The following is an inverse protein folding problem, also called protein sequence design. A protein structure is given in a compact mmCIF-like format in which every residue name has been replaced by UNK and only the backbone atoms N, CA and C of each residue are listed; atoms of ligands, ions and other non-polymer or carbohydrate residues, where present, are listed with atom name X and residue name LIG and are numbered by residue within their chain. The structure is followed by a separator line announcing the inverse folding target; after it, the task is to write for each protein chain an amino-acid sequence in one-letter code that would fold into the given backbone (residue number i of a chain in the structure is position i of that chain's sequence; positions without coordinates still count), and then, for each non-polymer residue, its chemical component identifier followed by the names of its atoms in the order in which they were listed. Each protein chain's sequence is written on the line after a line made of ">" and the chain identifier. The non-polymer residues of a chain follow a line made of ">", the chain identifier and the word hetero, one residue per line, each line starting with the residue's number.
data_IF_530943131491
#
_entry.id   IF_530943131491
#
_cell.length_a   1.000
_cell.length_b   1.000
_cell.length_c   1.000
_cell.angle_alpha   90.00
_cell.angle_beta   90.00
_cell.angle_gamma   90.00
#
_symmetry.space_group_name_H-M   'P 1'
#
loop_
_entity.id
_entity.type
_entity.pdbx_description
1 polymer ?
#
# COMPACT_ATOMS: atom_id res chain seq x y z
N UNK A 1 4.38 25.18 -73.52
CA UNK A 1 4.61 24.97 -71.77
C UNK A 1 4.64 23.98 -71.87
N UNK A 2 5.62 23.08 -71.19
CA UNK A 2 5.49 21.84 -70.49
C UNK A 2 4.84 21.26 -69.18
N UNK A 3 3.86 20.46 -69.13
CA UNK A 3 3.31 19.95 -67.91
C UNK A 3 4.12 19.19 -66.84
N UNK A 4 4.39 19.52 -65.05
CA UNK A 4 5.27 19.29 -64.39
C UNK A 4 4.28 17.87 -63.67
N UNK A 5 4.87 16.96 -64.16
CA UNK A 5 3.86 15.77 -63.64
C UNK A 5 5.18 14.80 -62.10
N UNK A 6 4.00 15.11 -61.26
CA UNK A 6 4.77 14.72 -59.95
C UNK A 6 4.79 12.73 -59.93
N UNK A 7 5.97 12.33 -59.62
CA UNK A 7 5.64 10.93 -59.26
C UNK A 7 5.02 10.27 -58.11
N UNK A 8 4.65 8.97 -58.37
CA UNK A 8 3.55 8.85 -57.01
C UNK A 8 4.54 8.00 -56.14
N UNK A 9 4.22 9.02 -54.94
CA UNK A 9 4.51 8.34 -53.58
C UNK A 9 4.18 6.96 -53.17
N UNK A 10 5.49 5.95 -53.09
CA UNK A 10 5.00 4.68 -52.85
C UNK A 10 5.71 4.68 -51.13
N UNK A 11 3.98 5.15 -50.61
CA UNK A 11 4.40 4.54 -49.01
C UNK A 11 4.49 3.38 -48.85
N UNK A 12 5.50 2.73 -48.20
CA UNK A 12 5.41 1.39 -47.76
C UNK A 12 5.15 1.72 -46.28
N UNK A 13 4.60 1.10 -45.86
CA UNK A 13 4.40 0.70 -44.46
C UNK A 13 5.50 -0.32 -44.17
N UNK A 14 6.12 -0.13 -43.23
CA UNK A 14 6.75 -1.40 -42.36
C UNK A 14 5.76 -2.12 -42.14
N UNK A 15 6.15 -3.65 -41.96
CA UNK A 15 5.02 -4.37 -40.87
C UNK A 15 5.03 -3.98 -39.63
N UNK A 16 4.12 -4.52 -39.37
CA UNK A 16 3.36 -4.13 -37.64
C UNK A 16 4.08 -5.61 -36.75
N UNK A 17 5.22 -4.50 -35.70
CA UNK A 17 5.87 -4.85 -35.03
C UNK A 17 4.87 -5.62 -33.85
N UNK A 18 4.96 -7.46 -33.60
CA UNK A 18 4.30 -7.58 -33.02
C UNK A 18 4.77 -6.44 -31.07
N UNK A 19 3.94 -5.84 -31.05
CA UNK A 19 3.70 -5.54 -29.72
C UNK A 19 3.59 -6.44 -27.99
N UNK A 20 4.76 -6.88 -27.93
CA UNK A 20 4.46 -7.63 -26.52
C UNK A 20 3.73 -6.83 -25.51
N UNK A 21 3.06 -7.38 -25.53
CA UNK A 21 2.18 -6.82 -24.12
C UNK A 21 2.52 -7.64 -22.84
N UNK A 22 3.60 -7.51 -22.31
CA UNK A 22 4.15 -8.20 -21.36
C UNK A 22 4.74 -7.37 -20.02
N UNK A 23 3.37 -6.25 -19.83
CA UNK A 23 3.94 -5.71 -18.97
C UNK A 23 2.76 -4.70 -17.93
N UNK A 24 1.64 -5.79 -17.86
CA UNK A 24 0.57 -5.33 -17.07
C UNK A 24 0.37 -5.91 -15.50
N UNK A 25 0.84 -6.49 -15.38
CA UNK A 25 0.63 -7.99 -13.93
C UNK A 25 1.25 -6.84 -12.69
N UNK A 26 2.29 -5.50 -12.48
CA UNK A 26 2.32 -5.55 -11.78
C UNK A 26 2.08 -3.95 -11.04
N UNK A 27 0.75 -3.66 -12.10
CA UNK A 27 0.23 -2.47 -11.60
C UNK A 27 -1.22 -2.66 -10.64
N UNK A 28 -1.66 -3.82 -10.58
CA UNK A 28 -3.08 -4.22 -9.85
C UNK A 28 -2.92 -3.77 -8.68
N UNK A 29 -1.86 -4.23 -7.72
CA UNK A 29 -1.94 -4.31 -6.01
C UNK A 29 -1.70 -2.74 -5.91
N UNK A 30 -0.49 -1.86 -6.76
CA UNK A 30 -0.59 -0.64 -6.73
C UNK A 30 -2.14 0.04 -6.93
N UNK A 31 -2.21 0.11 -7.42
CA UNK A 31 -3.95 0.71 -7.82
C UNK A 31 -4.59 -0.03 -6.39
N UNK A 32 -4.95 -0.91 -6.17
CA UNK A 32 -5.44 -1.44 -4.98
C UNK A 32 -5.74 -0.22 -3.48
N UNK A 33 -4.34 -0.06 -3.11
CA UNK A 33 -3.88 0.25 -2.30
C UNK A 33 -4.24 1.92 -2.25
N UNK A 34 -4.46 2.57 -3.75
CA UNK A 34 -4.39 3.51 -3.53
C UNK A 34 -5.91 4.50 -3.67
N UNK A 35 -6.48 3.01 -4.32
CA UNK A 35 -8.13 3.51 -4.21
C UNK A 35 -8.61 2.75 -2.76
N UNK A 36 -7.91 2.23 -1.56
CA UNK A 36 -8.37 1.77 -0.50
C UNK A 36 -7.83 3.00 0.34
N UNK A 37 -6.71 3.71 0.28
CA UNK A 37 -6.50 4.81 0.70
C UNK A 37 -7.43 6.21 0.61
N UNK A 38 -7.81 6.75 -1.02
CA UNK A 38 -8.92 7.59 -1.17
C UNK A 38 -10.21 6.99 -0.56
N UNK A 39 -10.89 5.86 -0.41
CA UNK A 39 -12.38 5.43 0.00
C UNK A 39 -12.13 5.71 1.48
N UNK A 40 -10.54 5.69 2.20
CA UNK A 40 -11.07 5.80 3.69
C UNK A 40 -10.00 6.95 3.55
N UNK A 41 -9.97 7.97 3.02
CA UNK A 41 -9.02 9.44 3.18
C UNK A 41 -7.87 8.98 4.27
N UNK A 42 -7.14 8.38 4.05
CA UNK A 42 -5.96 7.92 4.49
C UNK A 42 -4.54 8.25 3.39
N UNK A 43 -3.49 8.33 3.58
CA UNK A 43 -2.00 8.64 2.92
C UNK A 43 -1.64 7.69 2.19
N UNK A 44 -2.17 7.32 0.99
CA UNK A 44 -1.64 6.31 0.30
C UNK A 44 0.12 5.65 0.08
N UNK A 45 0.83 6.90 0.13
CA UNK A 45 2.40 6.35 1.37
C UNK A 45 2.79 6.26 2.15
N UNK A 46 1.79 6.68 3.36
CA UNK A 46 2.42 5.83 3.89
C UNK A 46 1.62 4.47 4.38
N UNK A 47 0.56 4.15 3.77
CA UNK A 47 -0.31 2.75 4.13
C UNK A 47 0.27 1.76 2.42
N UNK A 48 0.87 2.09 2.05
CA UNK A 48 2.14 1.51 0.76
C UNK A 48 3.69 1.02 1.83
N UNK A 49 4.09 2.30 2.88
CA UNK A 49 4.95 2.08 3.93
C UNK A 49 4.62 0.87 4.66
N UNK A 50 3.50 0.96 5.37
CA UNK A 50 2.88 -0.03 6.26
C UNK A 50 3.17 -1.22 5.69
N UNK A 51 2.42 -1.66 4.47
CA UNK A 51 2.65 -2.95 4.18
C UNK A 51 3.87 -3.20 3.57
N UNK A 52 4.54 -2.74 3.38
CA UNK A 52 6.17 -2.68 3.27
C UNK A 52 6.91 -3.40 4.34
N UNK A 53 6.58 -2.73 5.56
CA UNK A 53 7.44 -2.58 6.62
C UNK A 53 6.87 -4.10 7.26
N UNK A 54 5.25 -4.39 7.09
CA UNK A 54 4.69 -5.90 7.56
C UNK A 54 5.25 -6.95 7.07
N UNK A 55 5.01 -7.16 5.70
CA UNK A 55 5.48 -8.12 5.13
C UNK A 55 6.07 -8.12 3.74
N UNK A 56 6.58 -6.76 2.86
CA UNK A 56 7.27 -6.50 1.69
C UNK A 56 5.93 -6.64 1.01
N UNK A 57 4.53 -6.42 1.17
CA UNK A 57 3.30 -6.49 0.58
C UNK A 57 3.12 -8.02 0.19
N UNK A 58 3.62 -8.63 0.97
CA UNK A 58 2.92 -9.99 0.72
C UNK A 58 1.81 -10.89 1.09
N UNK A 59 0.75 -10.63 -0.18
CA UNK A 59 -0.47 -11.31 0.48
C UNK A 59 -0.49 -12.38 1.20
N UNK A 60 0.13 -13.34 0.55
CA UNK A 60 0.26 -14.86 1.55
C UNK A 60 0.58 -14.76 3.23
N UNK A 61 1.23 -13.71 3.48
CA UNK A 61 2.20 -13.97 4.64
C UNK A 61 1.43 -13.81 6.02
N UNK A 62 1.76 -14.62 6.61
CA UNK A 62 1.36 -15.25 8.06
C UNK A 62 2.06 -14.98 8.83
N UNK A 63 1.90 -14.38 9.84
CA UNK A 63 2.70 -14.07 11.42
C UNK A 63 2.33 -14.80 12.55
N UNK A 64 2.59 -15.37 13.08
CA UNK A 64 2.43 -16.14 14.50
C UNK A 64 2.72 -15.60 16.12
N UNK A 65 2.21 -14.94 16.83
CA UNK A 65 2.53 -13.99 17.43
C UNK A 65 2.44 -15.20 19.21
N UNK A 66 2.93 -14.26 20.05
CA UNK A 66 3.65 -15.54 21.43
C UNK A 66 2.47 -15.61 22.20
N UNK A 67 0.77 -14.57 21.98
CA UNK A 67 -0.03 -14.99 22.26
C UNK A 67 -1.03 -15.38 21.54
N UNK A 68 -0.91 -16.12 21.11
CA UNK A 68 -1.64 -17.10 19.87
C UNK A 68 -2.39 -16.92 19.04
N UNK A 69 -2.38 -15.53 19.03
CA UNK A 69 -2.97 -14.50 17.81
C UNK A 69 -2.01 -14.24 16.79
N UNK A 70 -2.77 -14.65 16.01
CA UNK A 70 -2.18 -14.84 14.01
C UNK A 70 -2.21 -13.24 12.88
N UNK A 71 -1.25 -12.39 12.33
CA UNK A 71 -1.05 -11.70 11.68
C UNK A 71 -1.23 -12.59 10.20
N UNK A 72 -2.51 -11.35 9.44
CA UNK A 72 -2.57 -12.37 7.82
C UNK A 72 -2.07 -10.94 7.05
N UNK A 73 -1.83 -11.46 6.00
CA UNK A 73 -1.77 -11.30 4.36
C UNK A 73 -0.78 -10.08 4.59
N UNK A 74 -0.95 -9.00 3.76
CA UNK A 74 -0.28 -8.12 3.14
C UNK A 74 0.14 -6.89 3.91
N UNK A 75 -0.53 -6.62 4.95
CA UNK A 75 -0.81 -6.01 6.09
C UNK A 75 -0.72 -6.50 6.88
N UNK A 76 -0.75 -7.81 7.73
CA UNK A 76 -0.52 -8.31 8.39
C UNK A 76 -1.79 -8.00 9.49
N UNK A 77 -2.65 -8.07 9.20
CA UNK A 77 -4.16 -8.00 9.82
C UNK A 77 -3.86 -9.02 11.17
N UNK A 78 -4.13 -8.55 12.30
CA UNK A 78 -3.93 -9.45 13.12
C UNK A 78 -5.30 -10.49 13.63
N UNK A 79 -5.80 -11.18 14.28
CA UNK A 79 -6.90 -11.98 14.17
C UNK A 79 -7.76 -12.03 15.05
N UNK A 80 -6.98 -11.11 16.21
CA UNK A 80 -8.37 -10.20 17.06
C UNK A 80 -9.02 -9.25 16.73
N UNK A 81 -9.06 -8.79 14.69
CA UNK A 81 -9.90 -8.24 14.17
C UNK A 81 -10.95 -9.08 13.81
N UNK A 82 -10.94 -10.50 13.23
CA UNK A 82 -11.95 -11.40 12.42
C UNK A 82 -13.09 -11.73 12.74
N UNK A 83 -13.49 -11.18 14.77
CA UNK A 83 -14.93 -10.96 14.68
C UNK A 83 -15.83 -9.64 14.23
N UNK A 84 -14.84 -8.79 14.01
CA UNK A 84 -15.48 -7.54 13.43
C UNK A 84 -16.13 -7.77 11.55
N UNK A 85 -14.59 -8.24 11.75
CA UNK A 85 -14.34 -8.36 9.86
C UNK A 85 -15.58 -9.09 9.13
N UNK A 86 -15.57 -10.18 9.96
CA UNK A 86 -16.96 -11.11 9.68
C UNK A 86 -18.12 -11.03 9.73
N UNK A 87 -18.40 -9.76 10.51
CA UNK A 87 -20.01 -8.99 10.55
C UNK A 87 -19.81 -8.38 8.65
N UNK A 88 -18.92 -7.78 8.29
CA UNK A 88 -18.55 -7.36 7.07
C UNK A 88 -18.40 -8.27 5.75
N UNK A 89 -18.54 -9.69 6.01
CA UNK A 89 -18.21 -10.88 5.25
C UNK A 89 -16.88 -11.05 5.25
N UNK A 90 -15.64 -10.02 5.56
CA UNK A 90 -14.72 -10.64 5.54
C UNK A 90 -14.15 -11.69 5.97
N UNK A 91 -13.45 -12.77 5.41
CA UNK A 91 -12.91 -13.81 5.94
C UNK A 91 -11.47 -14.36 6.35
N UNK A 92 -10.74 -14.55 6.83
CA UNK A 92 -9.44 -15.05 6.83
C UNK A 92 -8.89 -15.25 5.61
N UNK A 93 -9.14 -16.08 4.89
CA UNK A 93 -8.92 -16.40 3.78
C UNK A 93 -9.12 -15.56 2.76
N UNK A 94 -10.17 -14.43 2.94
CA UNK A 94 -10.46 -13.08 2.10
C UNK A 94 -8.81 -12.42 2.30
N UNK A 95 -8.18 -12.09 3.03
CA UNK A 95 -7.08 -11.39 3.51
C UNK A 95 -5.57 -11.76 3.14
N UNK A 96 -5.79 -12.66 2.27
CA UNK A 96 -4.93 -13.48 1.32
C UNK A 96 -5.05 -12.53 0.21
N UNK A 97 -6.05 -12.45 -0.44
CA UNK A 97 -6.08 -10.60 -1.01
C UNK A 97 -5.48 -9.71 -0.97
N UNK A 98 -5.16 -9.04 -1.53
CA UNK A 98 -4.19 -8.39 -1.75
C UNK A 98 -4.74 -7.07 -1.42
N UNK A 99 -6.09 -6.97 -2.55
CA UNK A 99 -6.92 -5.34 -2.29
C UNK A 99 -7.77 -5.63 -1.36
N UNK A 100 -8.40 -6.51 -1.08
CA UNK A 100 -9.26 -6.71 0.69
C UNK A 100 -8.27 -6.69 1.62
N UNK A 101 -7.21 -7.07 1.84
CA UNK A 101 -6.32 -7.12 2.85
C UNK A 101 -5.81 -5.19 3.06
N UNK A 102 -5.69 -4.95 1.77
CA UNK A 102 -5.40 -3.47 1.32
C UNK A 102 -6.50 -2.49 1.83
N UNK A 103 -7.66 -2.78 1.58
CA UNK A 103 -9.10 -2.22 2.47
C UNK A 103 -9.35 -2.41 3.44
N UNK A 104 -9.16 -3.38 4.21
CA UNK A 104 -9.21 -3.57 5.79
C UNK A 104 -8.25 -3.05 6.79
N UNK A 105 -6.79 -2.77 5.76
CA UNK A 105 -5.63 -1.70 6.30
C UNK A 105 -6.40 -0.62 6.73
N UNK A 106 -6.60 0.20 5.34
CA UNK A 106 -6.72 0.92 5.49
C UNK A 106 -7.71 1.74 6.37
N UNK A 107 -8.89 1.20 6.46
CA UNK A 107 -10.15 1.29 7.41
C UNK A 107 -9.36 1.15 9.03
N UNK A 108 -8.30 0.26 9.14
CA UNK A 108 -7.90 -0.01 10.72
C UNK A 108 -6.96 1.23 10.82
N UNK A 109 -6.10 1.78 10.01
CA UNK A 109 -5.63 2.77 9.65
C UNK A 109 -6.23 4.49 9.96
N UNK A 110 -7.05 4.08 9.27
CA UNK A 110 -8.33 5.38 9.41
C UNK A 110 -8.64 5.54 10.83
N UNK A 111 -9.10 4.77 11.51
CA UNK A 111 -9.52 4.26 13.05
C UNK A 111 -8.36 5.29 13.93
N UNK A 112 -7.15 4.94 13.81
CA UNK A 112 -6.18 5.45 14.86
C UNK A 112 -6.24 6.96 14.35
N UNK A 113 -5.84 7.27 12.67
CA UNK A 113 -6.22 8.82 12.17
C UNK A 113 -7.47 9.32 13.27
N UNK A 114 -8.71 8.76 12.95
CA UNK A 114 -9.76 9.37 14.10
C UNK A 114 -9.64 9.17 15.51
N UNK A 115 -8.81 8.69 16.06
CA UNK A 115 -8.19 8.48 17.76
C UNK A 115 -7.23 9.78 17.92
N UNK A 116 -6.18 10.09 16.98
CA UNK A 116 -5.18 10.65 17.38
C UNK A 116 -4.64 11.68 16.04
N UNK A 117 -5.51 11.94 15.48
CA UNK A 117 -5.74 12.81 14.23
C UNK A 117 -4.77 12.51 13.22
N UNK A 118 -4.29 12.97 12.30
CA UNK A 118 -3.27 12.47 11.31
C UNK A 118 -1.69 13.08 11.47
N UNK A 119 -1.50 12.13 12.36
CA UNK A 119 0.12 12.58 13.07
C UNK A 119 0.69 10.79 13.02
N UNK A 120 2.07 11.15 13.33
CA UNK A 120 3.27 9.93 13.46
C UNK A 120 2.51 9.03 14.19
N UNK A 121 1.84 9.59 15.53
CA UNK A 121 1.15 8.51 16.71
C UNK A 121 0.02 8.17 15.88
N UNK A 122 -0.73 8.06 15.15
CA UNK A 122 -1.71 7.29 14.51
C UNK A 122 -1.27 6.51 13.48
N UNK A 123 0.03 7.16 13.13
CA UNK A 123 1.03 5.72 12.63
C UNK A 123 1.22 4.88 13.13
N UNK A 124 2.05 5.06 14.60
CA UNK A 124 2.60 4.54 15.48
C UNK A 124 1.47 3.50 16.14
N UNK A 125 0.03 4.16 16.51
CA UNK A 125 -1.12 3.05 16.87
C UNK A 125 -2.00 2.54 15.94
N UNK A 126 -1.40 1.83 14.51
CA UNK A 126 -1.35 1.06 13.88
C UNK A 126 -1.23 -0.36 14.28
N UNK A 127 0.60 -0.09 14.45
CA UNK A 127 0.81 -1.60 15.27
C UNK A 127 0.52 -1.65 16.83
N UNK A 128 0.50 -0.72 17.74
CA UNK A 128 0.46 -0.84 18.84
C UNK A 128 -0.30 0.42 19.68
N UNK A 129 -0.69 0.24 20.70
CA UNK A 129 -1.39 1.62 21.90
C UNK A 129 -0.40 1.70 22.70
N UNK A 130 0.51 0.54 22.78
CA UNK A 130 1.96 1.10 23.62
C UNK A 130 2.92 2.32 23.44
N UNK A 131 3.03 2.89 24.05
CA UNK A 131 3.58 4.39 23.42
C UNK A 131 4.84 3.86 22.49
N UNK A 132 6.13 3.28 23.83
CA UNK A 132 7.31 3.10 23.13
C UNK A 132 7.29 2.27 21.84
N UNK A 133 6.29 1.29 21.87
CA UNK A 133 6.04 0.56 20.65
C UNK A 133 5.80 0.87 19.09
N UNK A 134 4.65 2.22 19.85
CA UNK A 134 3.77 2.58 18.27
C UNK A 134 4.98 3.96 17.72
N UNK A 135 5.69 4.52 19.00
CA UNK A 135 7.29 5.33 18.28
C UNK A 135 8.28 4.58 17.52
N UNK A 136 8.35 3.57 18.44
CA UNK A 136 9.51 2.60 17.43
C UNK A 136 8.79 1.89 15.95
N UNK A 137 7.43 1.54 15.66
CA UNK A 137 7.17 1.43 14.86
C UNK A 137 7.01 2.40 13.65
N UNK A 138 6.29 4.17 14.09
CA UNK A 138 6.32 5.44 13.11
C UNK A 138 7.72 5.98 12.74
N UNK A 139 8.73 5.24 13.76
CA UNK A 139 9.72 5.60 13.48
C UNK A 139 10.55 4.29 12.18
N UNK A 140 10.12 3.24 11.53
CA UNK A 140 9.89 2.31 11.20
C UNK A 140 9.67 2.70 9.71
N UNK A 141 8.20 3.42 9.82
CA UNK A 141 8.04 3.82 8.75
C UNK A 141 8.45 4.81 7.97
N UNK A 142 8.91 6.03 8.79
CA UNK A 142 9.47 6.97 8.14
C UNK A 142 10.89 6.70 7.41
N UNK A 143 11.90 5.92 8.12
CA UNK A 143 12.43 5.04 7.59
C UNK A 143 12.32 4.71 6.50
N UNK A 144 11.15 3.99 5.97
CA UNK A 144 10.84 3.37 4.56
C UNK A 144 10.77 4.65 3.53
N UNK A 145 9.86 5.69 4.40
CA UNK A 145 9.41 6.76 3.19
C UNK A 145 10.55 7.51 3.10
N UNK A 146 11.50 8.02 3.88
CA UNK A 146 12.72 8.36 3.26
C UNK A 146 13.48 7.61 2.69
N UNK A 147 13.64 6.10 2.85
CA UNK A 147 14.33 5.79 1.58
C UNK A 147 13.94 5.44 0.59
N UNK A 148 12.47 5.47 0.34
CA UNK A 148 11.49 5.91 -0.84
C UNK A 148 11.99 7.45 -1.29
N UNK A 149 12.65 8.42 -0.83
CA UNK A 149 12.80 9.65 -1.28
C UNK A 149 11.45 10.76 -0.95
N UNK A 150 10.26 10.27 -0.20
CA UNK A 150 9.27 10.82 -0.31
C UNK A 150 9.54 11.79 1.04
N UNK A 151 10.07 11.32 2.29
CA UNK A 151 10.63 12.06 3.56
C UNK A 151 12.15 12.65 2.80
N UNK A 152 12.57 14.12 3.76
CA UNK A 152 13.81 14.43 3.11
C UNK A 152 14.70 13.58 4.46
N UNK A 153 16.03 13.47 4.17
CA UNK A 153 17.09 12.66 5.35
C UNK A 153 17.52 13.02 6.28
N UNK A 154 16.95 14.36 6.03
CA UNK A 154 16.96 15.58 7.72
C UNK A 154 15.83 15.59 8.22
N UNK A 155 15.16 14.77 7.43
CA UNK A 155 13.22 15.57 8.68
C UNK A 155 13.68 14.56 9.91
N UNK A 156 13.06 15.35 10.73
CA UNK A 156 13.28 15.00 12.68
C UNK A 156 12.77 13.68 12.88
N UNK A 157 13.06 13.03 13.41
CA UNK A 157 12.33 11.76 13.74
C UNK A 157 11.06 12.06 14.60
N UNK A 158 9.88 11.47 14.47
CA UNK A 158 8.60 11.92 14.59
C UNK A 158 8.87 11.91 16.28
N UNK A 159 8.06 12.94 16.51
CA UNK A 159 7.91 13.26 18.28
C UNK A 159 7.67 12.09 18.68
N UNK A 160 8.49 11.88 20.62
CA UNK A 160 7.99 10.75 20.87
C UNK A 160 6.59 11.46 21.67
N UNK A 161 5.94 10.33 21.48
CA UNK A 161 4.28 10.48 22.25
C UNK A 161 4.61 10.48 23.81
N UNK A 162 4.34 11.55 23.96
CA UNK A 162 4.15 11.85 25.36
C UNK A 162 3.00 11.78 25.89
#
# INVERSE_FOLDING_TARGET
>A
MPGFQLPPAAWTYPPAGLVVLAAIASSAHADCIDEAAAHHQVNALVLRAIGWQESRLRPDAIGHNANGTVDLGAFQINSVHLPDLARHGITPAALADGCVCAEVAAWHYRRQIERFGNTWRAVGAYHSATPARADAYANRIAAVLTRWRVLPASAPPPPGVD
#
